data_IF_489195620747
#
_entry.id   IF_489195620747
#
_cell.length_a   1.000
_cell.length_b   1.000
_cell.length_c   1.000
_cell.angle_alpha   90.00
_cell.angle_beta   90.00
_cell.angle_gamma   90.00
#
_symmetry.space_group_name_H-M   'P 1'
#
loop_
_entity.id
_entity.type
_entity.pdbx_description
1 polymer ?
#
# COMPACT_ATOMS: atom_id res chain seq x y z
N UNK A 1 4.40 11.45 -9.25
CA UNK A 1 6.36 11.32 -9.82
C UNK A 1 6.96 12.31 -9.12
N UNK A 2 6.93 12.77 -8.03
CA UNK A 2 7.58 13.19 -7.31
C UNK A 2 8.42 12.35 -6.04
N UNK A 3 7.81 11.08 -5.46
CA UNK A 3 8.10 10.05 -4.87
C UNK A 3 8.78 9.59 -5.70
N UNK A 4 9.10 9.25 -6.63
CA UNK A 4 10.34 8.33 -7.47
C UNK A 4 10.70 9.07 -7.67
N UNK A 5 10.97 10.58 -8.05
CA UNK A 5 12.13 10.93 -7.90
C UNK A 5 13.20 11.41 -7.15
N UNK A 6 12.34 11.73 -5.87
CA UNK A 6 13.16 11.43 -4.37
C UNK A 6 13.47 10.37 -3.97
N UNK A 7 12.93 9.42 -4.46
CA UNK A 7 13.76 7.76 -4.40
C UNK A 7 15.29 7.54 -5.08
N UNK A 8 15.18 8.03 -6.45
CA UNK A 8 16.37 8.08 -7.26
C UNK A 8 17.58 9.58 -7.05
N UNK A 9 17.06 10.86 -6.33
CA UNK A 9 17.95 11.70 -5.65
C UNK A 9 18.54 11.17 -4.35
N UNK A 10 17.63 10.10 -3.14
CA UNK A 10 18.06 9.79 -1.89
C UNK A 10 19.27 8.96 -2.43
N UNK A 11 18.71 7.36 -3.55
CA UNK A 11 19.95 6.74 -3.82
C UNK A 11 21.35 7.58 -3.79
N UNK A 12 21.09 8.06 -4.71
CA UNK A 12 22.43 9.00 -5.86
C UNK A 12 22.78 9.99 -4.37
N UNK A 13 22.48 10.60 -3.42
CA UNK A 13 22.92 11.06 -2.19
C UNK A 13 23.72 10.15 -1.18
N UNK A 14 22.75 9.18 -0.72
CA UNK A 14 23.68 8.03 0.10
C UNK A 14 24.96 7.02 -1.01
N UNK A 15 25.05 7.19 -2.35
CA UNK A 15 26.08 6.53 -2.80
C UNK A 15 27.31 7.84 -2.47
N UNK A 16 26.95 9.03 -2.57
CA UNK A 16 28.01 10.34 -2.37
C UNK A 16 28.33 10.45 -0.96
N UNK A 17 27.23 10.52 -0.17
CA UNK A 17 27.55 10.34 1.11
C UNK A 17 28.91 9.78 1.91
N UNK A 18 28.62 8.27 1.33
CA UNK A 18 29.06 7.13 1.81
C UNK A 18 30.75 7.14 1.08
N UNK A 19 30.69 8.19 0.31
CA UNK A 19 32.44 7.98 0.03
C UNK A 19 33.09 9.53 1.19
N UNK A 20 32.19 9.68 1.85
CA UNK A 20 33.22 11.04 3.25
C UNK A 20 33.53 12.23 2.31
N UNK A 21 32.83 12.37 1.45
CA UNK A 21 33.45 13.55 0.53
C UNK A 21 33.49 15.11 1.45
N UNK A 22 31.91 15.15 1.53
CA UNK A 22 31.48 16.32 2.00
C UNK A 22 30.41 15.78 3.34
N UNK A 23 30.42 15.79 4.57
CA UNK A 23 29.35 16.03 6.05
C UNK A 23 28.09 16.40 5.58
N UNK A 24 27.81 17.72 4.56
CA UNK A 24 26.30 17.90 4.76
C UNK A 24 25.79 17.35 3.20
N UNK A 25 26.07 15.39 2.64
CA UNK A 25 25.86 15.42 2.01
C UNK A 25 25.05 14.47 2.87
N UNK A 26 25.42 14.27 4.52
CA UNK A 26 24.96 12.96 4.87
C UNK A 26 23.44 13.59 5.20
N UNK A 27 23.77 15.14 5.86
CA UNK A 27 22.42 15.61 6.40
C UNK A 27 21.55 15.92 5.14
N UNK A 28 21.53 16.00 3.83
CA UNK A 28 20.94 16.41 2.95
C UNK A 28 20.38 14.42 2.46
N UNK A 29 20.88 13.55 2.77
CA UNK A 29 20.35 11.79 2.52
C UNK A 29 19.89 12.06 3.86
N UNK A 30 20.00 12.02 5.18
CA UNK A 30 18.68 12.27 6.33
C UNK A 30 17.39 12.70 6.07
N UNK A 31 17.62 14.12 5.21
CA UNK A 31 16.19 15.03 4.99
C UNK A 31 15.45 14.29 4.21
N UNK A 32 16.01 13.95 2.59
CA UNK A 32 15.63 12.75 1.43
C UNK A 32 14.87 11.87 2.44
N UNK A 33 15.74 10.85 3.22
CA UNK A 33 14.85 9.33 3.84
C UNK A 33 13.93 9.83 4.18
N UNK A 34 13.76 10.87 5.11
CA UNK A 34 12.63 11.45 6.22
C UNK A 34 11.23 12.28 4.57
N UNK A 35 11.62 13.00 4.21
CA UNK A 35 10.63 13.23 3.00
C UNK A 35 10.20 11.99 2.68
N UNK A 36 11.09 11.20 2.05
CA UNK A 36 10.62 9.69 1.16
C UNK A 36 9.50 8.51 1.97
N UNK A 37 9.87 9.16 2.67
CA UNK A 37 9.23 8.04 4.02
C UNK A 37 7.50 8.71 4.26
N UNK A 38 7.81 10.31 4.43
CA UNK A 38 6.09 10.36 4.65
C UNK A 38 5.50 10.44 3.15
N UNK A 39 6.40 10.90 2.47
CA UNK A 39 5.49 10.66 0.89
C UNK A 39 5.12 9.41 0.76
N UNK A 40 6.12 7.74 0.58
CA UNK A 40 5.40 7.05 0.45
C UNK A 40 4.23 6.73 1.66
N UNK A 41 3.88 6.78 2.34
CA UNK A 41 2.76 6.73 3.57
C UNK A 41 1.63 7.76 2.96
N UNK A 42 1.86 8.93 3.02
CA UNK A 42 1.18 10.25 2.06
C UNK A 42 0.25 9.44 1.16
N UNK A 43 0.93 9.03 -0.09
CA UNK A 43 1.08 8.48 -1.16
C UNK A 43 0.03 6.92 -1.47
N UNK A 44 0.26 6.76 -0.12
CA UNK A 44 -0.63 5.20 0.01
C UNK A 44 -1.84 5.28 0.65
N UNK A 45 -1.70 6.26 1.63
CA UNK A 45 -2.78 6.41 2.38
C UNK A 45 -4.04 6.83 1.42
N UNK A 46 -3.44 8.17 0.80
CA UNK A 46 -3.99 8.37 -0.63
C UNK A 46 -5.09 8.01 -1.61
N UNK A 47 -3.59 7.00 -2.12
CA UNK A 47 -4.83 5.47 -2.70
C UNK A 47 -5.81 4.42 -2.27
N UNK A 48 -5.20 4.70 -0.60
CA UNK A 48 -6.50 3.99 0.00
C UNK A 48 -7.87 4.31 0.13
N UNK A 49 -7.74 5.62 0.20
CA UNK A 49 -8.77 6.79 0.13
C UNK A 49 -9.43 6.51 -1.14
N UNK A 50 -8.65 6.88 -2.10
CA UNK A 50 -9.54 6.65 -3.21
C UNK A 50 -10.24 5.54 -3.86
N UNK A 51 -9.40 4.16 -3.37
CA UNK A 51 -9.65 2.71 -3.70
C UNK A 51 -10.98 2.87 -2.78
N UNK A 52 -11.06 2.92 -1.47
CA UNK A 52 -12.71 2.91 -0.60
C UNK A 52 -13.29 3.52 -1.25
N UNK A 53 -13.54 4.76 -1.75
CA UNK A 53 -14.49 5.82 -2.83
C UNK A 53 -15.07 5.01 -3.93
N UNK A 54 -14.36 4.70 -4.51
CA UNK A 54 -13.94 3.95 -6.07
C UNK A 54 -14.89 2.60 -5.75
N UNK A 55 -14.55 2.05 -4.42
CA UNK A 55 -15.40 0.72 -4.07
C UNK A 55 -16.63 1.00 -3.57
N UNK A 56 -17.48 2.36 -2.93
CA UNK A 56 -18.39 2.50 -2.83
C UNK A 56 -19.70 3.23 -3.88
N UNK A 57 -18.34 3.32 -4.89
CA UNK A 57 -19.45 4.10 -5.94
C UNK A 57 -19.55 3.29 -7.33
N UNK A 58 -18.47 2.53 -7.81
CA UNK A 58 -18.52 1.16 -8.36
C UNK A 58 -18.03 0.10 -8.27
N UNK A 59 -18.59 -1.23 -7.52
CA UNK A 59 -17.55 -2.26 -6.67
C UNK A 59 -17.64 -3.28 -7.70
N UNK A 60 -17.87 -2.73 -9.01
CA UNK A 60 -17.47 -3.71 -10.40
C UNK A 60 -16.08 -3.81 -10.54
N UNK A 61 -15.23 -2.57 -10.56
CA UNK A 61 -14.08 -2.81 -10.99
C UNK A 61 -13.13 -3.47 -9.68
N UNK A 62 -13.40 -3.26 -8.68
CA UNK A 62 -13.26 -4.13 -7.09
C UNK A 62 -12.97 -5.63 -7.78
N UNK A 63 -14.55 -6.14 -8.31
CA UNK A 63 -15.23 -7.25 -7.94
C UNK A 63 -14.61 -8.20 -9.43
N UNK A 64 -14.20 -7.09 -10.58
CA UNK A 64 -13.79 -7.63 -11.88
C UNK A 64 -12.24 -8.19 -11.66
N UNK A 65 -11.67 -7.18 -10.45
CA UNK A 65 -9.92 -8.00 -10.61
C UNK A 65 -10.10 -9.14 -9.49
N UNK A 66 -10.77 -9.51 -8.72
CA UNK A 66 -11.08 -10.97 -7.94
C UNK A 66 -11.43 -11.47 -8.67
N UNK A 67 -12.73 -11.70 -9.73
CA UNK A 67 -13.34 -12.29 -10.73
C UNK A 67 -12.37 -13.12 -11.49
N UNK A 68 -11.15 -12.64 -12.28
CA UNK A 68 -10.03 -12.65 -12.75
C UNK A 68 -9.10 -13.58 -11.93
N UNK A 69 -8.79 -13.53 -10.94
CA UNK A 69 -7.75 -14.52 -9.97
C UNK A 69 -8.55 -15.35 -9.27
N UNK A 70 -8.13 -16.60 -9.75
CA UNK A 70 -8.38 -17.68 -8.85
C UNK A 70 -7.95 -17.59 -7.35
N UNK A 71 -8.46 -16.75 -6.26
CA UNK A 71 -8.29 -16.56 -5.26
C UNK A 71 -9.07 -17.48 -4.93
N UNK A 72 -8.61 -18.55 -4.54
CA UNK A 72 -9.28 -19.47 -3.43
C UNK A 72 -10.28 -18.89 -2.42
N UNK A 73 -11.37 -18.86 -2.30
CA UNK A 73 -12.41 -18.84 -1.39
C UNK A 73 -11.68 -19.44 0.08
N UNK A 74 -11.28 -19.00 1.13
CA UNK A 74 -10.82 -19.84 2.58
C UNK A 74 -11.65 -20.63 3.17
N UNK A 75 -11.17 -21.88 3.14
CA UNK A 75 -11.62 -23.00 3.86
C UNK A 75 -12.99 -22.98 4.71
N UNK A 76 -12.54 -22.01 5.99
CA UNK A 76 -13.35 -21.65 6.59
C UNK A 76 -13.00 -20.04 7.06
N UNK A 77 -13.78 -19.19 7.30
CA UNK A 77 -13.86 -17.85 7.90
C UNK A 77 -14.17 -17.87 9.52
N UNK A 78 -13.58 -17.04 10.47
CA UNK A 78 -13.71 -17.07 12.18
C UNK A 78 -14.42 -15.77 12.08
N UNK A 79 -15.35 -15.03 12.47
CA UNK A 79 -15.63 -14.04 12.47
C UNK A 79 -17.10 -13.68 13.50
N UNK A 80 -16.99 -12.79 14.43
CA UNK A 80 -17.95 -12.75 15.75
C UNK A 80 -18.05 -14.16 16.28
N UNK A 81 -17.10 -14.60 16.82
CA UNK A 81 -16.83 -16.17 17.36
C UNK A 81 -18.04 -17.03 16.83
N UNK A 82 -18.25 -17.02 15.64
CA UNK A 82 -18.22 -17.94 14.72
C UNK A 82 -17.77 -18.62 13.39
N UNK A 83 -17.65 -19.33 13.35
CA UNK A 83 -16.89 -19.86 12.48
C UNK A 83 -17.84 -20.77 10.89
N UNK A 84 -17.85 -20.12 10.07
CA UNK A 84 -18.49 -20.45 8.70
C UNK A 84 -17.36 -21.04 7.99
N UNK A 85 -18.02 -22.02 7.40
CA UNK A 85 -17.07 -23.50 6.49
C UNK A 85 -17.64 -23.53 4.86
N UNK A 86 -18.79 -22.88 4.87
CA UNK A 86 -19.11 -22.51 3.17
C UNK A 86 -18.96 -21.53 2.36
N UNK A 87 -18.74 -21.21 0.93
CA UNK A 87 -18.65 -19.93 1.03
C UNK A 87 -19.60 -19.00 0.88
N UNK A 88 -20.88 -19.26 0.73
CA UNK A 88 -22.14 -18.66 0.75
C UNK A 88 -22.07 -17.99 1.92
N UNK A 89 -22.09 -18.64 3.23
CA UNK A 89 -21.82 -17.94 4.65
C UNK A 89 -20.39 -16.93 4.93
N UNK A 90 -19.78 -17.72 4.25
CA UNK A 90 -17.99 -16.49 4.31
C UNK A 90 -18.82 -15.23 3.82
N UNK A 91 -19.15 -15.26 2.34
CA UNK A 91 -19.59 -14.27 1.76
C UNK A 91 -20.38 -13.12 2.42
N UNK A 92 -21.87 -14.01 2.99
CA UNK A 92 -22.88 -13.21 3.67
C UNK A 92 -22.48 -12.65 4.68
N UNK A 93 -21.12 -13.11 6.03
CA UNK A 93 -20.52 -12.75 6.95
C UNK A 93 -19.91 -11.02 6.72
N UNK A 94 -19.52 -10.47 5.29
CA UNK A 94 -18.97 -9.31 5.11
C UNK A 94 -20.14 -8.39 4.92
N UNK A 95 -21.23 -9.02 5.00
CA UNK A 95 -22.44 -7.40 4.58
C UNK A 95 -23.10 -7.27 5.50
N UNK A 96 -22.98 -8.08 7.18
CA UNK A 96 -23.53 -7.59 8.44
C UNK A 96 -22.04 -6.32 8.77
#
# INVERSE_FOLDING_TARGET
METKRLMKRKATVRKLALKGVNPDLFDEFKSLRSSVKHNIQKDYNTYLRHMKNDLVSDPRRFWSYFKNKNINSPDSLFYNNVRYNNDGDITNAFAD
#
